data_IF_017814040944
#
_entry.id   IF_017814040944
#
_cell.length_a   1.000
_cell.length_b   1.000
_cell.length_c   1.000
_cell.angle_alpha   90.00
_cell.angle_beta   90.00
_cell.angle_gamma   90.00
#
_symmetry.space_group_name_H-M   'P 1'
#
loop_
_entity.id
_entity.type
_entity.pdbx_description
1 polymer ?
#
# COMPACT_ATOMS: atom_id res chain seq x y z
N UNK A 1 -12.43 27.82 12.30
CA UNK A 1 -11.78 26.65 11.61
C UNK A 1 -10.13 26.96 11.50
N UNK A 2 -9.78 27.93 10.98
CA UNK A 2 -8.61 29.09 11.10
C UNK A 2 -7.52 29.02 12.16
N UNK A 3 -8.60 29.15 13.63
CA UNK A 3 -8.27 29.02 14.59
C UNK A 3 -7.43 27.20 15.22
N UNK A 4 -8.05 26.04 14.79
CA UNK A 4 -8.22 24.56 15.09
C UNK A 4 -6.65 24.45 14.98
N UNK A 5 -6.18 24.90 13.15
CA UNK A 5 -4.67 24.60 12.30
C UNK A 5 -3.93 25.45 13.46
N UNK A 6 -3.88 26.39 13.89
CA UNK A 6 -3.35 27.31 14.75
C UNK A 6 -3.04 26.85 15.88
N UNK A 7 -3.76 26.23 16.23
CA UNK A 7 -3.79 25.45 17.50
C UNK A 7 -2.80 24.35 17.44
N UNK A 8 -2.65 23.23 16.53
CA UNK A 8 -2.39 22.05 16.34
C UNK A 8 -0.54 22.38 16.15
N UNK A 9 -0.66 23.49 15.17
CA UNK A 9 1.06 23.67 14.93
C UNK A 9 1.52 24.89 16.06
N UNK A 10 0.83 25.15 16.69
CA UNK A 10 1.34 25.77 18.53
C UNK A 10 2.24 24.34 18.91
N UNK A 11 0.80 23.38 18.84
CA UNK A 11 1.12 22.46 19.82
C UNK A 11 2.43 21.57 19.17
N UNK A 12 2.34 21.28 18.19
CA UNK A 12 3.64 20.98 17.59
C UNK A 12 4.80 21.18 17.51
N UNK A 13 5.15 22.87 17.52
CA UNK A 13 5.91 23.77 17.88
C UNK A 13 6.61 23.67 19.54
N UNK A 14 5.79 23.80 20.33
CA UNK A 14 6.04 24.03 21.15
C UNK A 14 6.81 22.13 21.43
N UNK A 15 5.97 21.15 21.20
CA UNK A 15 7.15 19.67 21.27
C UNK A 15 7.86 19.48 20.25
N UNK A 16 8.17 19.39 19.37
CA UNK A 16 9.34 19.63 18.49
C UNK A 16 10.60 20.51 18.74
N UNK A 17 10.32 21.85 19.61
CA UNK A 17 11.59 22.05 20.09
C UNK A 17 12.05 22.01 21.51
N UNK A 18 10.72 20.94 22.41
CA UNK A 18 11.61 20.39 23.69
C UNK A 18 12.88 19.80 23.37
N UNK A 19 14.45 19.75 24.89
CA UNK A 19 15.10 19.36 24.33
C UNK A 19 14.97 17.81 25.08
N UNK A 20 16.08 17.11 24.60
CA UNK A 20 15.90 15.33 24.62
C UNK A 20 15.71 14.67 26.10
N UNK A 21 16.06 15.46 27.25
CA UNK A 21 15.98 14.89 28.44
C UNK A 21 14.03 15.05 28.94
N UNK A 22 13.28 15.31 27.48
CA UNK A 22 11.70 15.64 28.57
C UNK A 22 10.90 14.88 27.09
N UNK A 23 9.34 14.07 27.59
CA UNK A 23 8.42 13.92 26.82
C UNK A 23 7.74 14.32 26.17
N UNK A 24 8.21 14.41 25.10
CA UNK A 24 7.06 15.79 23.56
C UNK A 24 6.05 14.82 23.54
N UNK A 25 4.77 14.75 24.06
CA UNK A 25 3.56 14.49 23.74
C UNK A 25 2.18 15.28 23.37
N UNK A 26 1.77 15.13 22.02
CA UNK A 26 0.72 16.14 21.39
C UNK A 26 -0.58 14.87 21.86
N UNK A 27 -1.76 15.40 22.56
CA UNK A 27 -2.99 14.70 22.78
C UNK A 27 -4.04 15.12 22.00
N UNK A 28 -4.55 13.99 21.45
CA UNK A 28 -5.77 14.52 20.70
C UNK A 28 -6.87 13.92 21.87
N UNK A 29 -7.81 14.58 22.51
CA UNK A 29 -8.43 13.71 23.96
C UNK A 29 -9.26 13.02 23.57
N UNK A 30 -9.64 12.35 24.24
CA UNK A 30 -10.79 10.97 23.98
C UNK A 30 -11.93 11.50 23.80
N UNK A 31 -13.27 11.19 23.08
CA UNK A 31 -14.18 11.83 23.02
C UNK A 31 -14.41 13.10 22.35
N UNK A 32 -13.59 13.59 22.13
CA UNK A 32 -13.27 15.10 21.21
C UNK A 32 -13.62 14.97 19.41
N UNK A 33 -13.73 15.72 19.03
CA UNK A 33 -13.79 15.64 17.74
C UNK A 33 -13.09 17.03 17.02
N UNK A 34 -12.05 16.72 16.26
CA UNK A 34 -11.53 17.84 15.90
C UNK A 34 -11.86 18.31 14.02
N UNK A 35 -12.33 19.09 13.42
CA UNK A 35 -11.98 19.16 11.95
C UNK A 35 -10.90 19.81 11.96
N UNK A 36 -9.94 19.10 10.70
CA UNK A 36 -8.45 19.28 10.80
C UNK A 36 -8.27 19.59 8.82
N UNK A 37 -8.36 21.12 8.79
CA UNK A 37 -8.02 21.20 7.64
C UNK A 37 -6.42 20.67 7.09
N UNK A 38 -6.17 20.79 5.75
CA UNK A 38 -4.66 20.83 5.45
C UNK A 38 -3.87 20.87 6.31
N UNK A 39 -2.82 20.27 6.90
CA UNK A 39 -1.81 20.79 7.79
C UNK A 39 -0.85 19.98 8.07
N UNK A 40 0.57 21.06 7.81
CA UNK A 40 1.88 20.00 7.65
C UNK A 40 2.76 20.39 8.80
N UNK A 41 2.93 19.07 9.87
CA UNK A 41 4.05 19.31 11.00
C UNK A 41 5.28 18.62 10.84
N UNK A 42 6.16 19.99 10.24
CA UNK A 42 7.49 19.93 10.37
C UNK A 42 8.36 19.42 11.58
N UNK A 43 9.51 18.63 10.52
CA UNK A 43 11.05 18.94 11.67
C UNK A 43 11.86 19.69 10.47
N UNK A 44 13.08 19.50 10.76
CA UNK A 44 13.74 18.36 11.97
C UNK A 44 13.62 19.07 13.57
N UNK A 45 13.39 18.10 14.16
CA UNK A 45 12.91 18.99 15.93
C UNK A 45 14.59 18.58 16.46
N UNK A 46 14.25 19.42 17.72
CA UNK A 46 15.11 19.15 18.86
C UNK A 46 15.01 18.20 19.56
N UNK A 47 13.30 17.26 19.98
CA UNK A 47 12.89 16.31 20.41
C UNK A 47 13.70 15.29 19.63
N UNK A 48 13.93 14.16 20.47
CA UNK A 48 14.13 12.93 19.84
C UNK A 48 13.36 12.29 19.58
N UNK A 49 12.00 12.25 20.46
CA UNK A 49 11.24 11.54 20.26
C UNK A 49 10.15 12.19 20.69
N UNK A 50 8.88 12.08 19.61
CA UNK A 50 7.50 12.80 19.50
C UNK A 50 6.33 12.04 19.30
N UNK A 51 5.90 11.83 20.77
CA UNK A 51 4.33 10.67 20.21
C UNK A 51 2.96 12.23 19.63
N UNK A 52 2.54 11.84 18.94
CA UNK A 52 1.05 12.04 18.26
C UNK A 52 0.44 11.24 18.85
N UNK A 53 -0.21 11.21 20.21
CA UNK A 53 -1.35 10.51 20.72
C UNK A 53 -2.86 11.05 20.39
N UNK A 54 -3.65 10.28 19.28
CA UNK A 54 -4.90 10.13 18.81
C UNK A 54 -5.77 9.39 19.50
N UNK A 55 -6.30 9.89 20.78
CA UNK A 55 -7.20 9.47 21.49
C UNK A 55 -8.75 9.47 21.32
N UNK A 56 -9.15 10.51 20.50
CA UNK A 56 -10.50 11.16 19.59
C UNK A 56 -10.34 10.90 18.35
N UNK A 57 -10.75 11.67 17.41
CA UNK A 57 -11.67 11.95 16.39
C UNK A 57 -10.93 13.07 15.47
N UNK A 58 -10.43 12.84 14.56
CA UNK A 58 -9.50 14.02 13.20
C UNK A 58 -10.26 13.77 12.30
N UNK A 59 -11.13 14.88 12.03
CA UNK A 59 -11.73 14.48 10.37
C UNK A 59 -11.86 15.53 9.62
N UNK A 60 -11.66 14.90 8.49
CA UNK A 60 -11.31 15.85 7.14
C UNK A 60 -12.43 16.88 6.65
N UNK A 61 -12.35 18.13 6.19
CA UNK A 61 -13.31 18.63 5.67
C UNK A 61 -14.06 17.81 4.35
N UNK A 62 -15.39 18.02 4.53
CA UNK A 62 -16.50 16.97 4.08
C UNK A 62 -16.26 17.60 2.26
N UNK A 63 -16.32 18.91 1.98
CA UNK A 63 -16.60 19.44 0.53
C UNK A 63 -15.28 19.73 -0.30
N UNK A 64 -15.16 19.19 -1.10
CA UNK A 64 -13.40 19.73 -1.98
C UNK A 64 -13.91 20.91 -1.86
N UNK A 65 -14.67 21.60 -2.06
CA UNK A 65 -14.69 23.05 -1.93
C UNK A 65 -13.87 23.77 -0.86
N UNK A 66 -14.16 23.52 0.36
CA UNK A 66 -13.38 23.72 1.94
C UNK A 66 -11.87 23.74 1.39
N UNK A 67 -11.73 22.60 0.58
CA UNK A 67 -9.79 22.61 -0.13
C UNK A 67 -9.29 23.51 -0.53
N UNK A 68 -10.56 24.66 -1.47
CA UNK A 68 -9.58 25.70 -2.30
C UNK A 68 -8.95 26.25 -1.95
N UNK A 69 -7.55 26.28 -2.61
CA UNK A 69 -6.34 27.71 -2.04
C UNK A 69 -5.44 27.01 -0.52
N UNK A 70 -5.84 25.51 -0.43
CA UNK A 70 -4.84 25.35 0.32
C UNK A 70 -4.42 23.84 0.02
N UNK A 71 -3.19 23.11 0.09
CA UNK A 71 -2.30 22.55 -0.29
C UNK A 71 -3.17 21.09 -0.19
N UNK A 72 -4.21 20.74 -1.12
CA UNK A 72 -4.75 19.66 -0.13
C UNK A 72 -4.12 18.34 -0.56
N UNK A 73 -2.21 17.97 -1.45
CA UNK A 73 -1.65 17.03 -0.73
C UNK A 73 -1.42 16.89 1.06
N UNK A 74 -1.40 18.00 1.88
CA UNK A 74 -1.01 18.16 2.95
C UNK A 74 -1.76 17.50 3.77
N UNK A 75 -3.06 16.98 4.04
CA UNK A 75 -3.82 16.61 5.25
C UNK A 75 -2.68 16.23 6.33
N UNK A 76 -2.28 16.25 7.40
CA UNK A 76 -2.07 15.50 8.30
C UNK A 76 -0.33 14.54 8.37
N UNK A 77 0.16 15.71 7.56
CA UNK A 77 1.23 15.73 6.85
C UNK A 77 2.61 16.01 8.01
N UNK A 78 3.12 14.43 8.12
CA UNK A 78 4.48 14.73 9.31
C UNK A 78 5.48 14.68 8.05
N UNK A 79 6.80 15.84 8.39
CA UNK A 79 7.69 15.88 7.55
C UNK A 79 9.05 16.21 7.91
N UNK A 80 10.29 14.96 7.52
CA UNK A 80 11.59 15.67 7.95
C UNK A 80 11.84 15.27 9.54
N UNK A 81 10.56 14.00 9.98
CA UNK A 81 10.57 13.89 11.56
C UNK A 81 11.76 12.48 11.75
N UNK A 82 12.76 12.94 12.86
CA UNK A 82 12.83 11.43 13.25
C UNK A 82 12.32 11.21 14.60
N UNK A 83 12.42 9.89 15.09
CA UNK A 83 11.22 9.34 16.45
C UNK A 83 9.74 10.11 16.23
N UNK A 84 9.37 10.10 15.28
CA UNK A 84 7.92 9.93 15.40
C UNK A 84 7.23 8.87 15.71
N UNK A 85 5.94 9.00 16.98
CA UNK A 85 5.51 8.39 17.59
C UNK A 85 4.12 8.89 16.76
N UNK A 86 3.25 8.05 16.08
CA UNK A 86 1.97 8.80 16.02
C UNK A 86 1.18 7.08 15.98
N UNK A 87 0.54 7.42 17.48
CA UNK A 87 -0.45 6.30 18.26
C UNK A 87 -1.77 6.54 18.93
N UNK A 88 -2.66 5.30 19.17
CA UNK A 88 -3.67 5.54 20.23
C UNK A 88 -4.69 4.89 19.86
N UNK A 89 -6.05 5.18 20.24
CA UNK A 89 -7.05 4.23 20.16
C UNK A 89 -8.40 5.38 19.05
N UNK A 90 -7.52 6.00 18.83
CA UNK A 90 -8.77 7.28 18.10
C UNK A 90 -8.85 6.83 16.58
N UNK A 91 -9.87 7.74 15.68
CA UNK A 91 -10.06 7.72 14.08
C UNK A 91 -9.81 9.09 13.79
N UNK A 92 -9.48 8.91 12.46
CA UNK A 92 -9.12 9.50 11.28
C UNK A 92 -10.17 9.62 10.47
N UNK A 93 -11.19 9.95 10.23
CA UNK A 93 -12.25 10.01 9.56
C UNK A 93 -11.80 11.02 8.02
N UNK A 94 -11.61 10.41 6.86
CA UNK A 94 -10.72 11.47 5.34
C UNK A 94 -12.03 12.31 5.05
N UNK A 95 -13.59 11.49 5.18
CA UNK A 95 -14.74 12.28 4.71
C UNK A 95 -14.46 12.09 2.93
N UNK A 96 -14.20 10.83 2.10
CA UNK A 96 -13.76 10.94 1.05
C UNK A 96 -14.79 11.26 0.20
N UNK A 97 -16.10 10.91 0.57
CA UNK A 97 -17.55 10.54 -0.66
C UNK A 97 -17.63 12.13 -1.19
N UNK A 98 -17.29 13.27 -0.96
CA UNK A 98 -17.61 14.34 -1.96
C UNK A 98 -16.29 14.45 -2.97
N UNK A 99 -15.08 13.70 -2.99
CA UNK A 99 -14.36 13.33 -3.86
C UNK A 99 -14.27 12.07 -4.83
N UNK A 100 -14.94 11.17 -4.40
CA UNK A 100 -15.24 9.88 -5.38
C UNK A 100 -16.42 10.19 -6.29
N UNK A 101 -17.19 11.57 -5.84
CA UNK A 101 -18.34 11.66 -6.97
C UNK A 101 -17.80 12.83 -8.42
N UNK A 102 -15.86 12.37 -7.79
CA UNK A 102 -15.16 13.59 -9.09
C UNK A 102 -14.74 12.70 -9.68
N UNK A 103 -13.55 13.72 -10.77
CA UNK A 103 -12.66 12.94 -11.57
C UNK A 103 -11.56 12.38 -10.45
N UNK A 104 -11.16 11.10 -10.89
CA UNK A 104 -9.41 10.36 -10.10
C UNK A 104 -8.81 11.47 -10.14
N UNK A 105 -8.86 12.66 -11.08
CA UNK A 105 -7.22 13.41 -11.35
C UNK A 105 -7.68 14.47 -10.68
N UNK A 106 -9.02 14.83 -9.67
CA UNK A 106 -8.91 15.87 -8.55
C UNK A 106 -8.85 15.40 -7.70
N UNK A 107 -8.52 14.07 -6.94
CA UNK A 107 -9.02 13.61 -5.94
C UNK A 107 -7.30 13.94 -5.06
N UNK A 108 -7.59 14.58 -3.99
CA UNK A 108 -6.55 15.35 -3.44
C UNK A 108 -5.25 14.08 -2.85
N UNK A 109 -4.33 14.23 -2.56
CA UNK A 109 -3.16 13.71 -2.00
C UNK A 109 -3.46 13.50 -0.25
N UNK A 110 -4.79 12.85 0.42
CA UNK A 110 -5.36 13.07 1.69
C UNK A 110 -4.91 11.60 1.80
N UNK A 111 -4.22 11.46 2.76
CA UNK A 111 -3.58 10.93 3.78
C UNK A 111 -3.07 10.82 4.82
N UNK A 112 -3.12 9.86 5.63
CA UNK A 112 -2.20 10.57 6.94
C UNK A 112 -0.31 10.12 5.90
N UNK A 113 0.31 11.29 6.18
CA UNK A 113 1.09 11.44 5.12
C UNK A 113 2.52 11.34 6.17
N UNK A 114 3.70 10.85 6.21
CA UNK A 114 5.35 10.57 6.79
C UNK A 114 6.26 10.58 5.57
N UNK A 115 6.67 11.77 5.64
CA UNK A 115 7.45 12.12 4.11
C UNK A 115 8.66 12.52 4.60
N UNK A 116 9.53 11.60 4.31
CA UNK A 116 10.89 12.27 4.96
C UNK A 116 11.21 11.42 6.35
N UNK A 117 10.41 10.91 6.63
CA UNK A 117 10.01 10.74 8.77
C UNK A 117 11.53 9.56 8.32
N UNK A 118 12.13 9.37 9.38
CA UNK A 118 12.97 8.27 9.71
C UNK A 118 13.02 7.51 11.28
N UNK A 119 12.89 6.59 11.53
CA UNK A 119 12.55 5.64 12.74
C UNK A 119 11.76 6.08 13.65
N UNK A 120 10.12 6.18 12.73
CA UNK A 120 8.97 6.08 13.63
C UNK A 120 7.87 4.95 13.14
N UNK A 121 7.01 5.61 13.98
CA UNK A 121 6.04 4.17 14.49
C UNK A 121 4.88 4.71 13.88
N UNK A 122 3.74 4.07 13.62
CA UNK A 122 2.27 4.64 13.10
C UNK A 122 1.59 3.17 13.54
N UNK A 123 0.51 3.30 15.16
CA UNK A 123 0.11 1.98 15.61
C UNK A 123 -1.15 2.55 16.16
N UNK A 124 -1.91 1.18 16.01
CA UNK A 124 -3.38 1.30 17.32
C UNK A 124 -4.40 2.11 16.32
N UNK A 125 -4.49 2.85 15.26
CA UNK A 125 -5.48 3.84 14.90
C UNK A 125 -6.70 3.05 14.35
N UNK A 126 -7.35 3.66 13.88
CA UNK A 126 -8.91 3.74 12.87
C UNK A 126 -8.48 4.43 11.81
N UNK A 127 -8.43 3.97 10.32
CA UNK A 127 -8.45 5.07 9.19
C UNK A 127 -9.59 4.86 8.44
N UNK A 128 -10.90 5.80 8.14
CA UNK A 128 -12.06 5.54 7.46
C UNK A 128 -12.17 6.22 6.30
N UNK A 129 -12.50 6.12 5.27
CA UNK A 129 -12.96 7.08 3.96
C UNK A 129 -11.87 8.24 3.85
N UNK A 130 -10.87 7.33 3.15
CA UNK A 130 -9.85 8.50 2.81
C UNK A 130 -10.51 8.53 1.42
N UNK A 131 -10.41 9.82 0.99
CA UNK A 131 -10.34 10.75 -0.19
C UNK A 131 -9.73 9.56 -1.48
N UNK A 132 -8.49 9.63 -0.96
CA UNK A 132 -7.60 8.59 -1.66
C UNK A 132 -6.79 7.15 -0.52
N UNK A 133 -5.59 7.19 -0.95
CA UNK A 133 -4.75 6.35 0.06
C UNK A 133 -4.82 6.94 1.57
N UNK A 134 -5.12 5.79 2.47
CA UNK A 134 -5.40 6.46 3.89
C UNK A 134 -4.30 6.25 4.59
N UNK A 135 -2.72 5.90 4.50
CA UNK A 135 -1.68 6.25 5.00
C UNK A 135 -0.50 6.14 3.86
N UNK A 136 0.19 7.52 3.43
CA UNK A 136 1.34 7.68 2.42
C UNK A 136 2.58 7.79 3.56
N UNK A 137 3.41 6.54 2.92
CA UNK A 137 4.99 6.72 3.19
C UNK A 137 5.80 6.72 2.06
N UNK A 138 6.66 8.25 2.02
CA UNK A 138 7.28 9.00 1.26
C UNK A 138 8.74 8.86 1.99
N UNK A 139 10.06 8.32 1.28
CA UNK A 139 11.42 8.95 1.13
C UNK A 139 11.83 8.68 2.83
N UNK A 140 11.51 7.80 3.56
CA UNK A 140 11.32 7.35 4.80
C UNK A 140 12.50 6.26 4.80
N UNK A 141 12.62 6.20 6.47
CA UNK A 141 13.88 5.01 6.50
C UNK A 141 12.93 4.49 8.21
N UNK A 142 13.00 3.24 8.24
CA UNK A 142 13.05 2.73 9.59
C UNK A 142 11.55 2.99 10.26
N UNK A 143 10.15 3.00 8.78
CA UNK A 143 9.27 3.20 9.61
C UNK A 143 8.37 1.88 9.81
N UNK A 144 7.57 1.42 11.09
CA UNK A 144 7.12 0.66 11.18
C UNK A 144 5.50 1.37 11.61
N UNK A 145 4.82 0.27 10.62
CA UNK A 145 3.16 0.61 11.06
C UNK A 145 2.40 -1.02 11.58
N UNK A 146 1.72 -0.65 12.84
CA UNK A 146 1.07 -1.86 13.06
C UNK A 146 -0.23 -1.66 13.79
N UNK A 147 -0.94 -2.69 13.85
CA UNK A 147 -2.46 -2.86 14.52
C UNK A 147 -3.42 -1.66 13.55
N UNK A 148 -3.38 -1.21 12.75
CA UNK A 148 -4.45 -0.19 11.96
C UNK A 148 -5.38 -0.90 11.92
N UNK A 149 -6.45 -0.50 11.66
CA UNK A 149 -7.67 -0.83 10.69
C UNK A 149 -8.00 0.26 10.17
N UNK A 150 -7.97 -0.19 8.70
CA UNK A 150 -8.78 0.34 7.10
C UNK A 150 -9.88 0.19 7.14
N UNK A 151 -10.52 1.46 6.36
CA UNK A 151 -11.81 0.98 6.29
C UNK A 151 -12.50 1.93 5.21
N UNK A 152 -12.81 1.70 3.75
CA UNK A 152 -13.30 2.19 2.65
C UNK A 152 -14.03 1.40 2.04
N UNK A 153 -15.03 2.17 1.51
CA UNK A 153 -16.17 1.32 0.34
C UNK A 153 -15.76 1.07 -0.61
N UNK A 154 -15.65 -0.70 -1.30
CA UNK A 154 -15.36 -1.56 -2.23
C UNK A 154 -15.66 -0.70 -3.22
N UNK A 155 -16.81 0.20 -3.88
CA UNK A 155 -16.49 0.96 -4.96
C UNK A 155 -15.49 2.21 -5.08
N UNK A 156 -14.83 2.64 -3.49
CA UNK A 156 -14.10 3.70 -3.72
C UNK A 156 -13.11 3.83 -4.29
N UNK A 157 -12.83 5.09 -5.36
CA UNK A 157 -11.73 4.70 -6.32
C UNK A 157 -10.40 5.16 -5.68
N UNK A 158 -9.45 4.37 -5.88
CA UNK A 158 -8.36 5.30 -5.43
C UNK A 158 -7.80 4.82 -4.39
N UNK A 159 -8.96 4.01 -3.29
CA UNK A 159 -8.40 4.38 -2.05
C UNK A 159 -7.44 3.20 -1.06
N UNK A 160 -6.28 3.20 -1.74
CA UNK A 160 -5.24 2.45 -1.18
C UNK A 160 -5.36 2.29 -0.09
N UNK A 161 -4.80 1.06 1.08
CA UNK A 161 -4.59 1.42 2.47
C UNK A 161 -3.72 1.98 2.96
N UNK A 162 -2.45 1.39 2.43
CA UNK A 162 -0.76 1.81 2.62
C UNK A 162 -0.30 1.89 1.16
N UNK A 163 0.19 2.87 1.21
CA UNK A 163 1.37 3.47 -0.17
C UNK A 163 2.99 3.41 0.46
N UNK A 164 4.15 2.95 -0.01
CA UNK A 164 4.94 2.59 0.19
C UNK A 164 5.73 3.28 -1.02
N UNK A 165 6.52 4.66 -0.97
CA UNK A 165 7.32 4.76 -2.36
C UNK A 165 8.79 5.41 -1.98
N UNK A 166 9.79 5.38 -2.50
CA UNK A 166 10.97 5.97 -2.14
C UNK A 166 11.73 5.46 -0.68
N UNK A 167 11.22 4.44 0.15
CA UNK A 167 11.40 4.43 1.20
C UNK A 167 12.19 3.00 1.23
N UNK A 168 12.98 2.78 2.68
CA UNK A 168 13.64 1.44 2.90
C UNK A 168 13.39 0.84 4.59
N UNK A 169 13.41 0.18 4.71
CA UNK A 169 13.22 -0.42 6.00
C UNK A 169 11.88 -0.12 6.34
N UNK A 170 10.91 -1.09 5.83
CA UNK A 170 9.43 -0.84 6.09
C UNK A 170 8.88 -1.91 6.84
N UNK A 171 8.25 -1.75 7.66
CA UNK A 171 7.47 -3.12 8.61
C UNK A 171 5.52 -2.67 8.49
N UNK A 172 5.07 -3.40 7.97
CA UNK A 172 3.73 -3.53 8.59
C UNK A 172 3.08 -4.61 8.84
N UNK A 173 2.28 -4.59 9.88
CA UNK A 173 2.03 -5.78 10.52
C UNK A 173 0.09 -5.85 11.27
N UNK A 174 -0.24 -7.01 11.69
CA UNK A 174 -1.31 -7.02 12.58
C UNK A 174 -2.55 -6.18 12.07
N UNK A 175 -2.82 -6.37 11.07
CA UNK A 175 -3.61 -4.95 10.29
C UNK A 175 -4.48 -5.45 9.69
N UNK A 176 -6.07 -4.43 9.23
CA UNK A 176 -7.01 -4.92 8.67
C UNK A 176 -7.50 -4.13 8.00
N UNK A 177 -7.77 -4.04 6.64
CA UNK A 177 -7.37 -3.38 5.62
C UNK A 177 -8.68 -3.79 4.74
N UNK A 178 -9.48 -3.33 4.39
CA UNK A 178 -10.78 -2.93 3.32
C UNK A 178 -10.99 -1.48 2.48
N UNK A 179 -10.56 -1.69 1.41
CA UNK A 179 -10.82 -0.30 1.05
C UNK A 179 -11.14 -1.08 -0.26
N UNK A 180 -11.47 0.04 -1.66
CA UNK A 180 -11.80 0.09 -3.45
C UNK A 180 -10.53 -0.07 -3.98
N UNK A 181 -9.06 -0.07 -3.49
CA UNK A 181 -8.37 -0.52 -3.74
C UNK A 181 -7.21 -1.13 -3.28
N UNK A 182 -6.10 -1.14 -3.74
CA UNK A 182 -4.83 -2.18 -3.10
C UNK A 182 -4.99 -1.39 -1.54
N UNK A 183 -4.67 -2.89 -1.10
CA UNK A 183 -4.49 -2.67 0.29
C UNK A 183 -3.45 -2.60 0.94
N UNK A 184 -2.17 -3.07 0.23
CA UNK A 184 -1.06 -2.50 0.51
C UNK A 184 -0.96 -2.12 -1.02
N UNK A 185 0.52 -0.77 -1.28
CA UNK A 185 1.07 -0.63 -2.93
C UNK A 185 2.15 -0.90 -2.62
N UNK A 186 3.29 -0.64 -3.37
CA UNK A 186 4.73 -0.42 -3.07
C UNK A 186 5.12 0.27 -4.64
N UNK A 187 5.76 1.51 -4.48
CA UNK A 187 6.19 2.09 -5.56
C UNK A 187 7.86 1.67 -5.64
N UNK A 188 7.86 2.99 -6.64
CA UNK A 188 9.87 2.66 -6.95
C UNK A 188 10.83 3.20 -5.48
N UNK A 189 11.90 2.60 -6.12
CA UNK A 189 13.02 3.18 -5.58
C UNK A 189 12.52 2.83 -3.67
N UNK A 190 11.97 1.53 -3.44
CA UNK A 190 11.50 1.22 -2.33
C UNK A 190 12.36 -0.04 -1.99
N UNK A 191 12.62 -0.20 -0.33
CA UNK A 191 13.63 -1.31 -0.51
C UNK A 191 13.36 -2.04 0.99
N UNK A 192 13.77 -3.35 1.04
CA UNK A 192 13.89 -4.14 2.58
C UNK A 192 12.30 -3.90 3.20
N UNK A 193 11.10 -4.33 2.81
CA UNK A 193 10.31 -3.97 3.08
C UNK A 193 9.56 -5.26 3.95
N UNK A 194 8.43 -5.40 5.14
CA UNK A 194 8.55 -6.69 5.32
C UNK A 194 7.36 -6.30 5.84
N UNK A 195 5.86 -7.22 5.02
CA UNK A 195 4.40 -6.88 5.42
C UNK A 195 4.05 -8.51 6.09
N UNK A 196 3.33 -8.69 7.45
CA UNK A 196 2.77 -9.61 7.93
C UNK A 196 1.71 -9.80 7.87
N UNK A 197 1.26 -10.69 8.84
CA UNK A 197 -0.42 -10.72 9.56
C UNK A 197 -1.56 -9.83 9.09
N UNK A 198 -1.55 -9.58 7.82
CA UNK A 198 -2.58 -8.85 6.90
C UNK A 198 -4.03 -9.67 6.48
N UNK A 199 -5.55 -8.79 6.98
CA UNK A 199 -6.52 -9.18 6.75
C UNK A 199 -7.48 -8.29 5.66
N UNK A 200 -7.05 -8.32 4.52
CA UNK A 200 -6.76 -8.19 3.00
C UNK A 200 -8.32 -8.05 1.91
N UNK A 201 -8.91 -7.15 2.43
CA UNK A 201 -10.74 -7.56 1.36
C UNK A 201 -11.82 -6.61 2.49
N UNK A 202 -12.31 -5.64 1.23
CA UNK A 202 -12.41 -5.75 0.04
C UNK A 202 -11.14 -5.19 -0.89
N UNK A 203 -10.63 -5.06 -2.29
CA UNK A 203 -9.86 -4.52 -2.65
C UNK A 203 -9.04 -4.49 -3.37
N UNK A 204 -8.21 -4.54 -3.81
CA UNK A 204 -7.60 -4.60 -5.04
C UNK A 204 -6.10 -6.21 -4.66
N UNK A 205 -5.68 -6.24 -3.67
CA UNK A 205 -4.65 -6.84 -3.31
C UNK A 205 -3.79 -6.26 -2.41
N UNK A 206 -2.49 -7.28 -2.67
CA UNK A 206 -0.74 -6.12 -2.29
C UNK A 206 -0.08 -6.25 -3.40
N UNK A 207 -0.05 -4.83 -3.95
CA UNK A 207 0.82 -4.96 -5.26
C UNK A 207 2.23 -3.97 -5.10
N UNK A 208 2.91 -4.04 -5.79
CA UNK A 208 4.34 -3.70 -6.33
C UNK A 208 3.99 -3.30 -7.61
N UNK A 209 3.90 -2.07 -7.88
CA UNK A 209 3.90 -1.16 -8.71
C UNK A 209 2.16 0.03 -8.82
N UNK A 210 1.66 0.39 -9.97
CA UNK A 210 2.39 0.05 -11.21
C UNK A 210 4.10 0.99 -11.65
N UNK A 211 4.94 0.39 -12.15
CA UNK A 211 6.72 1.10 -12.26
C UNK A 211 6.63 1.15 -13.50
N UNK A 212 7.39 1.62 -13.88
CA UNK A 212 8.55 2.30 -15.37
C UNK A 212 7.32 3.01 -16.00
N UNK A 213 6.32 3.91 -15.62
CA UNK A 213 5.55 4.68 -16.60
C UNK A 213 6.37 6.28 -17.42
N UNK A 214 5.88 5.92 -18.46
CA UNK A 214 6.94 6.72 -18.72
C UNK A 214 7.77 6.42 -19.37
N UNK A 215 8.67 5.15 -19.29
CA UNK A 215 9.99 4.68 -19.70
C UNK A 215 10.83 5.19 -18.35
N UNK A 216 10.86 5.52 -17.28
CA UNK A 216 11.50 5.90 -16.12
C UNK A 216 12.31 4.38 -15.35
N UNK A 217 13.28 4.76 -15.40
CA UNK A 217 14.12 3.77 -14.70
C UNK A 217 13.38 3.58 -12.93
N UNK A 218 13.54 2.09 -12.97
CA UNK A 218 12.90 1.90 -11.49
C UNK A 218 13.70 0.64 -10.66
N UNK A 219 13.48 0.51 -9.50
CA UNK A 219 14.69 -0.14 -8.52
C UNK A 219 13.41 -0.38 -6.92
N UNK A 220 12.99 -2.21 -7.42
CA UNK A 220 12.33 -2.15 -6.08
C UNK A 220 13.32 -3.87 -5.76
N UNK A 221 12.99 -3.81 -4.35
CA UNK A 221 14.41 -4.75 -4.14
C UNK A 221 14.03 -4.87 -2.11
N UNK A 222 13.98 -6.55 -2.47
CA UNK A 222 13.94 -7.24 -0.75
C UNK A 222 12.61 -7.16 -0.14
N UNK A 223 11.65 -7.34 -0.88
CA UNK A 223 9.94 -6.93 -0.30
C UNK A 223 9.99 -9.04 -0.12
N UNK A 224 9.57 -8.81 1.13
CA UNK A 224 8.78 -10.05 1.83
C UNK A 224 7.51 -9.63 2.82
N UNK A 225 6.46 -10.79 1.89
CA UNK A 225 4.99 -10.60 2.39
C UNK A 225 4.70 -11.92 2.83
N UNK A 226 4.42 -11.90 4.30
CA UNK A 226 3.77 -13.57 4.54
C UNK A 226 2.35 -13.55 5.65
N UNK A 227 1.87 -14.20 5.88
CA UNK A 227 0.59 -14.56 6.52
C UNK A 227 -0.41 -13.66 6.09
N UNK A 228 -0.75 -13.38 5.27
CA UNK A 228 -2.13 -12.53 4.59
C UNK A 228 -3.42 -13.51 4.16
N UNK A 229 -4.41 -12.96 4.65
CA UNK A 229 -5.55 -13.24 4.20
C UNK A 229 -5.91 -12.57 3.95
N UNK A 230 -6.48 -13.22 2.39
CA UNK A 230 -7.24 -11.92 1.21
C UNK A 230 -9.23 -12.68 1.30
N UNK A 231 -9.77 -11.85 1.11
CA UNK A 231 -11.18 -11.93 0.91
C UNK A 231 -11.67 -10.87 0.23
N UNK A 232 -12.32 -11.33 -0.70
CA UNK A 232 -13.43 -10.69 -1.52
C UNK A 232 -12.75 -9.78 -2.77
N UNK A 233 -11.29 -9.71 -2.44
CA UNK A 233 -10.38 -8.79 -3.26
C UNK A 233 -10.34 -9.18 -4.73
N UNK A 234 -10.19 -8.11 -5.80
CA UNK A 234 -9.99 -8.63 -7.35
C UNK A 234 -8.58 -8.86 -7.42
N UNK A 235 -7.63 -8.86 -6.75
CA UNK A 235 -6.28 -9.77 -6.58
C UNK A 235 -5.67 -10.14 -5.32
N UNK A 236 -4.67 -10.97 -5.19
CA UNK A 236 -4.21 -11.71 -3.71
C UNK A 236 -2.56 -10.86 -4.03
N UNK A 237 -1.72 -11.36 -4.62
CA UNK A 237 -0.25 -10.68 -4.44
C UNK A 237 0.01 -10.31 -5.69
N UNK A 238 -0.03 -9.21 -6.18
CA UNK A 238 0.73 -8.77 -8.18
C UNK A 238 1.63 -7.99 -8.48
N UNK A 239 2.44 -8.21 -9.33
CA UNK A 239 3.32 -7.23 -9.58
C UNK A 239 2.64 -6.92 -11.27
N UNK A 240 3.16 -5.42 -10.95
CA UNK A 240 2.34 -4.47 -12.60
C UNK A 240 3.71 -3.67 -12.45
N UNK A 241 4.34 -3.81 -13.67
CA UNK A 241 4.71 -2.92 -14.78
C UNK A 241 4.59 -2.42 -16.11
N UNK A 242 4.59 -1.21 -16.82
CA UNK A 242 4.59 -0.69 -17.82
C UNK A 242 5.82 -1.52 -18.57
N UNK A 243 4.86 -1.41 -20.10
CA UNK A 243 6.49 -2.18 -21.06
C UNK A 243 7.53 -1.37 -21.54
N UNK A 244 6.97 0.09 -21.29
CA UNK A 244 8.49 0.80 -21.65
C UNK A 244 9.69 1.06 -20.80
N UNK A 245 9.06 0.89 -19.00
CA UNK A 245 9.94 0.34 -17.87
C UNK A 245 10.94 -0.17 -18.77
N UNK A 246 12.15 0.77 -17.24
CA UNK A 246 13.53 0.41 -17.35
C UNK A 246 13.71 0.00 -16.06
N UNK A 247 14.62 -0.72 -15.50
CA UNK A 247 15.72 -1.10 -14.25
C UNK A 247 15.05 -2.57 -13.59
N UNK A 248 14.42 -2.60 -12.45
CA UNK A 248 14.30 -3.89 -11.76
C UNK A 248 13.44 -3.81 -10.56
N UNK A 249 12.76 -5.00 -10.56
CA UNK A 249 12.03 -5.43 -9.33
C UNK A 249 12.71 -6.86 -8.79
N UNK A 250 13.45 -7.55 -7.56
CA UNK A 250 13.95 -8.24 -7.39
C UNK A 250 14.31 -8.61 -5.99
N UNK A 251 14.47 -10.08 -5.54
CA UNK A 251 14.56 -10.72 -4.11
C UNK A 251 12.87 -10.40 -4.00
N UNK A 252 11.64 -10.92 -3.90
CA UNK A 252 10.24 -10.83 -3.61
C UNK A 252 9.78 -12.19 -3.21
N UNK A 253 9.44 -12.37 -1.83
CA UNK A 253 9.00 -13.44 -1.31
C UNK A 253 7.24 -13.38 -1.07
N UNK A 254 6.63 -13.87 -1.25
CA UNK A 254 4.94 -14.11 -0.91
C UNK A 254 4.98 -15.65 -0.48
N UNK A 255 4.98 -15.75 0.96
CA UNK A 255 4.79 -16.62 1.09
C UNK A 255 3.51 -16.89 2.32
N UNK A 256 2.93 -18.07 3.22
CA UNK A 256 1.58 -18.28 3.77
C UNK A 256 0.42 -17.25 3.67
N UNK A 257 -0.07 -17.82 2.46
CA UNK A 257 -1.16 -17.09 1.89
C UNK A 257 -2.47 -17.43 1.57
N UNK A 258 -3.79 -17.39 1.82
CA UNK A 258 -5.03 -17.80 2.13
C UNK A 258 -5.83 -16.82 1.51
N UNK A 259 -6.51 -17.03 0.32
CA UNK A 259 -7.18 -16.84 -0.72
C UNK A 259 -8.76 -17.02 -0.14
N UNK A 260 -9.70 -16.26 -0.16
CA UNK A 260 -11.05 -16.38 0.18
C UNK A 260 -11.89 -15.89 -0.96
N UNK A 261 -12.22 -16.29 -1.92
CA UNK A 261 -13.42 -16.02 -3.52
C UNK A 261 -12.17 -14.69 -3.62
N UNK A 262 -11.35 -15.07 -3.99
CA UNK A 262 -10.19 -14.18 -4.57
C UNK A 262 -10.07 -13.31 -6.18
N UNK A 263 -10.38 -12.84 -6.64
CA UNK A 263 -10.66 -13.25 -8.47
C UNK A 263 -9.50 -13.66 -9.24
N UNK A 264 -8.42 -12.91 -8.35
CA UNK A 264 -6.78 -13.43 -9.64
C UNK A 264 -5.69 -13.46 -8.25
N UNK A 265 -5.68 -14.46 -7.52
CA UNK A 265 -4.82 -14.82 -6.49
C UNK A 265 -3.64 -14.27 -6.73
N UNK A 266 -2.50 -14.28 -8.15
CA UNK A 266 -1.20 -14.66 -8.36
C UNK A 266 -1.18 -14.12 -9.83
N UNK A 267 -0.59 -12.65 -9.68
CA UNK A 267 -0.16 -12.30 -10.88
C UNK A 267 0.80 -11.54 -11.11
N UNK A 268 1.92 -11.50 -12.27
CA UNK A 268 3.07 -10.62 -12.89
C UNK A 268 2.20 -9.92 -14.07
N UNK A 269 2.39 -8.65 -14.15
CA UNK A 269 1.94 -8.54 -15.52
C UNK A 269 2.48 -6.82 -15.86
N UNK A 270 3.82 -7.53 -16.88
CA UNK A 270 4.36 -6.79 -17.35
C UNK A 270 3.58 -6.05 -18.37
N UNK A 271 2.45 -5.72 -18.91
CA UNK A 271 1.77 -5.29 -19.87
C UNK A 271 0.64 -4.29 -19.77
N UNK A 272 0.70 -3.66 -18.35
CA UNK A 272 0.56 -2.72 -17.30
C UNK A 272 0.02 -1.36 -18.64
N UNK A 273 -0.92 -0.56 -18.74
CA UNK A 273 -1.53 0.29 -19.69
C UNK A 273 -2.90 1.10 -19.23
N UNK A 274 -3.35 2.38 -19.78
CA UNK A 274 -4.38 2.94 -19.20
C UNK A 274 -5.80 1.93 -20.06
N UNK A 275 -5.51 1.34 -21.02
CA UNK A 275 -6.43 0.91 -21.54
C UNK A 275 -6.20 -0.87 -22.13
N UNK A 276 -6.47 -1.52 -21.40
CA UNK A 276 -6.22 -3.10 -21.71
C UNK A 276 -6.52 -3.51 -22.86
N UNK A 277 -5.23 -3.98 -23.61
CA UNK A 277 -5.29 -4.99 -24.47
C UNK A 277 -4.72 -3.93 -25.92
N UNK A 278 -4.75 -2.53 -25.47
CA UNK A 278 -4.17 -1.39 -26.36
C UNK A 278 -2.50 -1.24 -26.40
N UNK A 279 -1.75 -1.99 -25.42
CA UNK A 279 -0.81 -2.02 -25.09
C UNK A 279 -0.08 -2.91 -26.30
N UNK A 280 1.03 -2.08 -27.21
CA UNK A 280 1.74 -2.88 -27.93
C UNK A 280 3.06 -3.28 -27.90
N UNK A 281 3.46 -4.17 -27.69
CA UNK A 281 4.23 -4.94 -27.46
C UNK A 281 6.05 -3.88 -27.20
N UNK A 282 6.67 -3.70 -26.77
CA UNK A 282 8.00 -3.19 -26.74
C UNK A 282 8.85 -3.95 -26.39
N UNK A 283 10.14 -3.09 -27.09
CA UNK A 283 11.28 -3.85 -26.78
C UNK A 283 12.30 -3.72 -25.26
N UNK A 284 11.44 -3.17 -24.48
CA UNK A 284 11.98 -2.81 -22.88
C UNK A 284 10.92 -3.26 -22.34
N UNK A 285 11.50 -3.48 -20.89
CA UNK A 285 10.55 -3.71 -19.70
C UNK A 285 11.37 -3.49 -18.29
N UNK A 286 11.28 -3.94 -17.64
CA UNK A 286 11.55 -3.79 -16.14
C UNK A 286 12.00 -5.06 -15.70
N UNK A 287 13.21 -5.35 -15.80
CA UNK A 287 13.90 -6.77 -14.63
C UNK A 287 12.73 -7.26 -13.62
N UNK A 288 11.98 -8.50 -13.99
CA UNK A 288 11.23 -9.17 -12.61
C UNK A 288 12.01 -10.51 -12.79
N UNK A 289 12.89 -10.56 -11.23
CA UNK A 289 13.92 -11.14 -10.89
C UNK A 289 13.80 -12.00 -9.74
N UNK A 290 14.01 -13.39 -9.62
CA UNK A 290 14.05 -14.13 -8.14
C UNK A 290 12.65 -13.90 -7.61
N UNK A 291 10.92 -13.95 -7.74
CA UNK A 291 10.00 -14.33 -7.71
C UNK A 291 9.53 -15.27 -6.71
N UNK A 292 9.45 -15.44 -5.64
CA UNK A 292 9.23 -16.83 -5.03
C UNK A 292 7.88 -16.95 -3.80
N UNK A 293 6.68 -17.69 -4.53
CA UNK A 293 5.65 -18.45 -4.42
C UNK A 293 5.63 -19.01 -3.54
N UNK A 294 5.41 -19.13 -1.98
CA UNK A 294 5.16 -20.27 -1.35
C UNK A 294 4.17 -20.62 -0.19
N UNK A 295 3.99 -21.81 -0.02
CA UNK A 295 2.91 -22.16 1.26
C UNK A 295 1.74 -21.55 0.54
N UNK A 296 0.59 -21.51 -0.52
CA UNK A 296 -0.27 -20.57 -0.77
C UNK A 296 -1.54 -21.63 -1.29
N UNK A 297 -2.69 -21.12 -0.74
CA UNK A 297 -4.16 -21.94 -0.44
C UNK A 297 -4.42 -21.55 -0.66
N UNK A 298 -6.19 -21.88 -1.08
CA UNK A 298 -7.34 -21.42 -1.00
C UNK A 298 -8.11 -21.04 -2.15
N UNK A 299 -9.09 -20.33 -2.86
CA UNK A 299 -10.46 -20.37 -3.93
C UNK A 299 -10.09 -18.68 -4.57
N UNK A 300 -10.17 -19.16 -6.07
CA UNK A 300 -10.15 -18.09 -7.11
C UNK A 300 -12.02 -18.25 -7.75
N UNK A 301 -12.30 -16.91 -7.55
CA UNK A 301 -13.46 -16.71 -8.26
C UNK A 301 -13.38 -16.77 -9.66
N UNK A 302 -12.64 -16.21 -9.96
CA UNK A 302 -12.40 -16.26 -11.93
C UNK A 302 -11.81 -17.64 -11.91
N UNK A 303 -11.69 -17.94 -13.36
CA UNK A 303 -10.85 -19.55 -13.58
C UNK A 303 -9.45 -19.14 -13.61
N UNK A 304 -8.90 -18.06 -13.80
CA UNK A 304 -7.40 -17.70 -14.15
C UNK A 304 -6.69 -17.16 -12.68
N UNK A 305 -6.32 -18.37 -12.28
CA UNK A 305 -5.98 -18.53 -10.80
C UNK A 305 -4.31 -17.42 -10.35
N UNK A 306 -3.65 -18.24 -11.64
CA UNK A 306 -2.38 -17.73 -11.91
C UNK A 306 -2.15 -17.19 -12.98
N UNK A 307 -1.65 -16.27 -13.20
CA UNK A 307 -1.31 -15.35 -14.36
C UNK A 307 -0.27 -14.02 -14.30
N UNK A 308 0.96 -15.09 -15.22
CA UNK A 308 2.21 -14.61 -15.18
C UNK A 308 2.61 -14.11 -16.56
N UNK A 309 2.22 -12.81 -16.91
CA UNK A 309 2.07 -12.17 -17.77
C UNK A 309 3.47 -11.17 -18.49
N UNK A 310 4.33 -12.02 -18.87
CA UNK A 310 5.52 -10.96 -18.84
C UNK A 310 5.83 -10.56 -20.06
N UNK A 311 6.91 -9.67 -20.23
CA UNK A 311 7.10 -8.84 -21.73
C UNK A 311 7.97 -9.75 -22.77
N UNK A 312 7.67 -10.22 -23.92
CA UNK A 312 8.32 -10.75 -24.97
C UNK A 312 9.67 -10.46 -25.03
N UNK A 313 10.03 -9.15 -24.54
CA UNK A 313 11.14 -8.80 -24.75
C UNK A 313 12.16 -9.02 -23.49
N UNK A 314 11.44 -8.87 -22.39
CA UNK A 314 12.62 -9.00 -20.81
C UNK A 314 11.34 -9.62 -20.23
N UNK A 315 12.26 -11.11 -20.25
CA UNK A 315 11.55 -12.61 -19.56
C UNK A 315 11.52 -11.80 -18.04
N UNK A 316 10.61 -12.16 -17.76
CA UNK A 316 10.63 -12.98 -15.78
C UNK A 316 11.48 -14.07 -15.35
N UNK A 317 12.63 -13.91 -14.87
CA UNK A 317 13.19 -15.49 -14.64
C UNK A 317 13.21 -15.42 -12.93
N UNK A 318 14.22 -16.82 -12.79
CA UNK A 318 13.91 -17.13 -11.32
C UNK A 318 12.92 -17.28 -10.46
N UNK A 319 11.38 -17.46 -11.01
CA UNK A 319 10.42 -17.74 -10.17
C UNK A 319 10.58 -19.22 -9.73
N UNK A 320 10.06 -18.89 -8.52
CA UNK A 320 10.31 -19.87 -8.10
C UNK A 320 8.49 -20.89 -7.23
N UNK A 321 8.15 -21.46 -7.61
CA UNK A 321 6.51 -21.62 -7.24
C UNK A 321 6.52 -22.90 -5.99
N UNK A 322 6.20 -22.94 -5.38
CA UNK A 322 6.04 -24.08 -4.09
C UNK A 322 4.92 -24.49 -2.74
N UNK A 323 4.26 -25.34 -2.93
CA UNK A 323 3.31 -25.61 -2.57
C UNK A 323 2.08 -25.31 -2.62
N UNK A 324 1.64 -24.83 -3.90
CA UNK A 324 0.74 -23.90 -4.16
C UNK A 324 -0.78 -24.78 -4.43
N UNK A 325 -1.72 -24.34 -3.78
CA UNK A 325 -2.47 -25.37 -3.67
C UNK A 325 -4.70 -24.22 -3.78
N UNK A 326 -4.67 -23.76 -5.34
CA UNK A 326 -6.00 -22.96 -5.53
C UNK A 326 -7.02 -23.70 -6.18
N UNK A 327 -8.16 -23.64 -5.67
CA UNK A 327 -9.58 -24.26 -6.24
C UNK A 327 -10.39 -23.21 -7.00
N UNK A 328 -11.67 -23.77 -7.80
CA UNK A 328 -13.12 -22.80 -7.59
C UNK A 328 -13.13 -22.73 -6.64
N UNK A 329 -14.20 -21.35 -6.56
CA UNK A 329 -14.70 -20.81 -5.43
C UNK A 329 -16.40 -21.22 -5.92
N UNK A 330 -16.56 -21.34 -6.99
CA UNK A 330 -17.53 -22.07 -7.60
C UNK A 330 -17.71 -23.57 -7.82
N UNK A 331 -19.04 -24.17 -7.73
CA UNK A 331 -18.93 -25.68 -7.36
C UNK A 331 -18.59 -26.23 -9.00
N UNK A 332 -17.86 -27.27 -9.44
CA UNK A 332 -17.80 -28.06 -10.19
C UNK A 332 -16.82 -27.30 -11.37
N UNK A 333 -16.41 -26.29 -11.21
CA UNK A 333 -15.44 -25.61 -11.87
C UNK A 333 -13.97 -25.75 -11.39
N UNK A 334 -12.66 -25.59 -12.11
CA UNK A 334 -11.76 -25.84 -12.14
C UNK A 334 -10.91 -24.24 -12.48
N UNK A 335 -9.71 -23.96 -11.61
CA UNK A 335 -9.19 -23.28 -11.69
C UNK A 335 -7.99 -23.41 -13.21
N UNK A 336 -7.16 -22.38 -13.58
CA UNK A 336 -6.22 -22.76 -14.29
C UNK A 336 -4.86 -21.58 -14.68
N UNK A 337 -3.83 -22.16 -14.70
CA UNK A 337 -2.66 -21.12 -14.58
C UNK A 337 -2.48 -20.38 -16.12
N UNK A 338 -1.88 -19.36 -16.59
CA UNK A 338 -1.37 -18.91 -17.93
C UNK A 338 0.18 -18.31 -17.98
N UNK A 339 0.85 -18.46 -18.38
CA UNK A 339 2.05 -18.14 -18.42
C UNK A 339 2.75 -17.07 -19.84
N UNK A 340 3.28 -15.86 -19.87
CA UNK A 340 3.79 -15.95 -21.54
C UNK A 340 5.72 -15.24 -20.68
N UNK A 341 6.58 -15.97 -21.12
CA UNK A 341 7.72 -15.55 -21.41
C UNK A 341 8.10 -15.17 -19.79
N UNK A 342 7.40 -17.07 -19.15
CA UNK A 342 8.35 -16.62 -17.78
C UNK A 342 9.11 -17.79 -16.97
N UNK A 343 9.93 -17.71 -16.66
CA UNK A 343 10.72 -19.11 -16.37
C UNK A 343 11.28 -19.40 -14.88
N UNK A 344 11.20 -20.49 -14.56
CA UNK A 344 11.64 -21.05 -13.11
C UNK A 344 11.65 -21.96 -12.51
N UNK A 345 10.64 -22.59 -12.07
CA UNK A 345 10.81 -23.93 -10.86
C UNK A 345 9.52 -23.95 -10.38
N UNK A 346 8.96 -25.10 -10.28
CA UNK A 346 7.78 -25.52 -9.32
C UNK A 346 8.43 -26.98 -8.69
N UNK A 347 8.13 -26.97 -7.23
CA UNK A 347 8.20 -27.65 -6.59
C UNK A 347 7.34 -28.33 -5.46
N UNK A 348 7.05 -29.79 -5.12
CA UNK A 348 5.81 -30.20 -4.38
C UNK A 348 4.40 -29.90 -4.89
N UNK A 349 3.57 -29.89 -4.65
CA UNK A 349 2.29 -29.70 -5.04
C UNK A 349 2.18 -27.98 -5.33
N UNK A 350 1.86 -28.06 -6.89
CA UNK A 350 1.28 -26.73 -7.40
C UNK A 350 0.44 -27.13 -8.42
N UNK A 351 -1.06 -26.57 -7.60
CA UNK A 351 -2.63 -26.47 -8.30
C UNK A 351 -2.94 -25.37 -8.21
N UNK A 352 -3.49 -24.75 -9.71
CA UNK A 352 -3.40 -25.43 -10.72
C UNK A 352 -1.75 -25.87 -11.45
N UNK A 353 -1.56 -26.68 -12.18
CA UNK A 353 -0.38 -27.30 -12.93
C UNK A 353 0.26 -25.85 -13.15
N UNK A 354 1.41 -25.80 -12.66
CA UNK A 354 2.76 -24.45 -12.86
C UNK A 354 2.81 -24.41 -14.61
N UNK A 355 2.51 -23.36 -15.45
CA UNK A 355 3.05 -23.07 -16.57
C UNK A 355 4.42 -22.16 -17.08
N UNK A 356 5.39 -22.48 -15.80
CA UNK A 356 6.99 -21.63 -16.36
C UNK A 356 7.52 -22.73 -17.14
N UNK A 357 8.20 -21.88 -17.80
CA UNK A 357 9.51 -22.56 -18.78
C UNK A 357 10.69 -22.60 -17.77
N UNK A 358 11.45 -23.45 -18.05
CA UNK A 358 12.37 -24.19 -17.53
C UNK A 358 13.93 -23.67 -18.26
#
# INVERSE_FOLDING_TARGET
MVLLVMAFLKAWNAACNTTASETSIIIIPSKQTFLVNPIAFRGPCKATNITFLIQGRLVAPNSPKVWKGLDPSQWLAFRGVCGLNIAGNGKIDGKGSGWWNQSCRDHPGLALNILSCNESILRNLHFTNSPQTHILVIGSYGINIKNVRIEAPETSPNTDGIHIHASRNVMISDSIIGTGDDCVSIGDYTSKVYISSIKCGPGHGISIGSLGRGGNFVKVENIHVSKVYFKGTTNGVRIKTWQVGKGYIQGITFEDMYFNSVQNPIIIDQNYCNVRDACKEQKTGVHVTDVVYNNMSGTSITALAINLNCSQSVACTGILMKSIELRSAQTGHKVISSCRNAHGFAFGVVQPDSCLEI
#
